data_IF_740714699603
#
_entry.id   IF_740714699603
#
_cell.length_a   1.000
_cell.length_b   1.000
_cell.length_c   1.000
_cell.angle_alpha   90.00
_cell.angle_beta   90.00
_cell.angle_gamma   90.00
#
_symmetry.space_group_name_H-M   'P 1'
#
loop_
_entity.id
_entity.type
_entity.pdbx_description
1 polymer ?
#
# COMPACT_ATOMS: atom_id res chain seq x y z
N UNK A 1 -20.23 -37.64 -3.75
CA UNK A 1 -21.00 -37.24 -5.05
C UNK A 1 -21.71 -36.12 -4.45
N UNK A 2 -21.76 -34.97 -4.68
CA UNK A 2 -22.69 -33.75 -4.88
C UNK A 2 -22.08 -32.40 -4.93
N UNK A 3 -20.77 -32.54 -5.96
CA UNK A 3 -20.26 -31.47 -7.10
C UNK A 3 -21.71 -30.89 -7.57
N UNK A 4 -21.87 -29.44 -7.14
CA UNK A 4 -22.64 -28.16 -8.09
C UNK A 4 -23.14 -26.94 -7.68
N UNK A 5 -22.56 -26.05 -8.22
CA UNK A 5 -22.81 -24.60 -8.47
C UNK A 5 -22.70 -23.18 -7.89
N UNK A 6 -21.23 -23.28 -8.07
CA UNK A 6 -20.83 -22.04 -7.88
C UNK A 6 -19.74 -21.45 -9.18
N UNK A 7 -20.33 -21.61 -10.67
CA UNK A 7 -19.69 -21.51 -11.30
C UNK A 7 -19.74 -20.52 -12.65
N UNK A 8 -21.18 -19.38 -11.93
CA UNK A 8 -21.84 -18.87 -12.25
C UNK A 8 -21.65 -17.26 -12.32
N UNK A 9 -20.89 -17.20 -11.33
CA UNK A 9 -20.64 -15.22 -11.09
C UNK A 9 -18.94 -14.89 -11.40
N UNK A 10 -17.99 -16.07 -11.92
CA UNK A 10 -16.39 -15.61 -12.10
C UNK A 10 -16.63 -15.01 -13.75
N UNK A 11 -17.38 -14.05 -14.15
CA UNK A 11 -17.46 -13.87 -16.00
C UNK A 11 -18.00 -12.49 -15.78
N UNK A 12 -17.73 -11.39 -14.98
CA UNK A 12 -17.76 -10.11 -15.34
C UNK A 12 -16.78 -9.19 -14.89
N UNK A 13 -15.34 -8.74 -15.57
CA UNK A 13 -14.86 -7.49 -15.11
C UNK A 13 -13.70 -8.02 -15.71
N UNK A 14 -13.37 -8.09 -16.89
CA UNK A 14 -12.08 -7.55 -17.65
C UNK A 14 -12.30 -6.68 -19.00
N UNK A 15 -11.70 -5.20 -19.25
CA UNK A 15 -12.23 -5.36 -20.89
C UNK A 15 -10.90 -6.06 -21.36
N UNK A 16 -11.60 -6.36 -22.34
CA UNK A 16 -10.46 -7.07 -23.76
C UNK A 16 -9.51 -5.60 -24.18
N UNK A 17 -8.21 -5.58 -24.08
CA UNK A 17 -8.06 -4.47 -25.34
C UNK A 17 -6.94 -5.89 -25.86
N UNK A 18 -6.87 -6.10 -26.73
CA UNK A 18 -5.92 -6.74 -27.81
C UNK A 18 -5.75 -5.33 -28.79
N UNK A 19 -4.14 -5.08 -28.79
CA UNK A 19 -3.65 -4.15 -29.90
C UNK A 19 -1.91 -4.10 -30.04
N UNK A 20 -1.25 -5.20 -30.85
CA UNK A 20 0.04 -5.06 -31.05
C UNK A 20 -0.17 -3.78 -31.69
N UNK A 21 1.11 -3.23 -31.15
CA UNK A 21 1.78 -1.62 -32.13
C UNK A 21 2.75 -1.71 -31.30
N UNK A 22 3.91 -1.44 -32.09
CA UNK A 22 5.49 -1.81 -32.13
C UNK A 22 6.04 -0.01 -31.04
N UNK A 23 6.76 -0.89 -30.38
CA UNK A 23 7.57 -0.26 -28.99
C UNK A 23 8.68 0.54 -30.01
N UNK A 24 9.16 -0.08 -31.22
CA UNK A 24 10.43 0.57 -31.80
C UNK A 24 9.95 2.12 -32.68
N UNK A 25 8.87 2.36 -33.18
CA UNK A 25 7.94 3.65 -33.39
C UNK A 25 7.73 5.05 -32.64
N UNK A 26 8.04 4.52 -31.46
CA UNK A 26 8.14 5.77 -30.54
C UNK A 26 9.49 6.24 -29.84
N UNK A 27 10.37 5.14 -30.15
CA UNK A 27 12.06 5.95 -29.87
C UNK A 27 12.06 6.58 -31.14
N UNK A 28 11.92 6.48 -32.47
CA UNK A 28 12.18 7.20 -33.52
C UNK A 28 12.47 8.33 -33.45
N UNK A 29 10.73 9.39 -32.36
CA UNK A 29 10.46 10.30 -32.85
C UNK A 29 11.36 11.32 -31.67
N UNK A 30 11.40 10.14 -30.56
CA UNK A 30 12.16 11.75 -29.36
C UNK A 30 14.13 11.65 -30.00
N UNK A 31 14.72 10.69 -31.41
CA UNK A 31 15.95 10.74 -31.28
C UNK A 31 16.28 12.12 -32.44
N UNK A 32 15.28 13.06 -33.01
CA UNK A 32 15.90 13.65 -34.26
C UNK A 32 14.92 15.01 -33.52
N UNK A 33 16.30 15.53 -32.55
CA UNK A 33 16.09 17.05 -31.77
C UNK A 33 17.57 18.02 -31.22
N UNK A 34 18.62 17.77 -31.89
CA UNK A 34 20.03 18.08 -31.73
C UNK A 34 20.49 18.60 -32.95
N UNK A 35 20.86 20.10 -33.48
CA UNK A 35 21.71 20.30 -34.10
C UNK A 35 22.67 20.84 -33.66
N UNK A 36 23.86 20.72 -34.37
CA UNK A 36 24.96 21.72 -33.92
C UNK A 36 25.20 23.04 -34.40
N UNK A 37 25.62 24.26 -33.76
CA UNK A 37 25.61 25.57 -34.12
C UNK A 37 27.73 26.24 -34.17
N UNK A 38 28.00 26.79 -34.74
CA UNK A 38 29.60 26.48 -34.76
C UNK A 38 30.28 28.10 -34.25
N UNK A 39 31.38 27.79 -33.27
CA UNK A 39 32.46 28.89 -33.11
C UNK A 39 32.21 30.36 -32.81
N UNK A 40 33.14 30.95 -32.04
CA UNK A 40 33.70 31.79 -31.78
C UNK A 40 33.64 32.96 -30.93
N UNK A 41 34.60 33.18 -29.83
CA UNK A 41 34.91 34.32 -29.10
C UNK A 41 34.18 34.37 -27.74
N UNK A 42 34.78 34.60 -26.67
CA UNK A 42 34.85 35.84 -25.55
C UNK A 42 35.14 35.14 -24.24
N UNK A 43 36.41 34.94 -23.53
CA UNK A 43 36.50 34.54 -22.22
C UNK A 43 36.16 36.03 -20.98
N UNK A 44 35.49 35.75 -20.05
CA UNK A 44 36.04 36.62 -19.09
C UNK A 44 35.71 35.33 -17.43
N UNK A 45 36.61 34.97 -17.04
CA UNK A 45 36.74 34.81 -15.35
C UNK A 45 37.44 35.57 -14.09
N UNK A 46 36.34 35.71 -13.49
CA UNK A 46 37.27 36.65 -12.19
C UNK A 46 37.45 35.60 -11.00
N UNK A 47 38.95 35.45 -10.82
CA UNK A 47 39.11 34.50 -10.16
C UNK A 47 39.19 34.19 -8.44
N UNK A 48 39.22 32.93 -8.24
CA UNK A 48 39.35 32.71 -6.62
C UNK A 48 38.71 31.66 -6.19
N UNK A 49 39.67 30.46 -5.40
CA UNK A 49 39.39 29.47 -4.75
C UNK A 49 39.87 27.92 -5.51
N UNK A 50 40.32 27.12 -4.72
CA UNK A 50 41.59 26.62 -5.52
C UNK A 50 41.41 25.41 -6.00
N UNK A 51 42.52 24.79 -6.76
CA UNK A 51 42.56 23.86 -7.59
C UNK A 51 42.74 22.56 -6.49
N UNK A 52 41.91 21.55 -6.29
CA UNK A 52 42.10 19.92 -6.70
C UNK A 52 43.32 19.55 -5.41
N UNK A 53 41.98 18.53 -4.52
CA UNK A 53 42.28 17.78 -4.13
C UNK A 53 41.90 16.47 -4.28
N UNK A 54 42.10 15.33 -5.04
CA UNK A 54 41.69 14.25 -5.30
C UNK A 54 40.25 13.03 -5.16
N UNK A 55 39.24 13.46 -6.56
CA UNK A 55 38.40 12.24 -6.62
C UNK A 55 37.65 11.95 -5.58
N UNK A 56 36.70 12.83 -5.04
CA UNK A 56 34.98 12.33 -4.72
C UNK A 56 34.44 13.19 -5.38
N UNK A 57 33.39 12.48 -6.17
CA UNK A 57 32.24 13.32 -6.60
C UNK A 57 31.43 14.05 -5.50
N UNK A 58 31.01 15.77 -5.62
CA UNK A 58 30.32 16.28 -5.20
C UNK A 58 29.18 16.12 -5.54
N UNK A 59 27.74 16.11 -4.32
CA UNK A 59 26.65 15.87 -4.95
C UNK A 59 26.09 16.87 -3.79
N UNK A 60 25.16 17.67 -4.77
CA UNK A 60 24.64 19.45 -4.58
C UNK A 60 23.37 17.93 -3.72
N UNK A 61 22.76 19.45 -2.40
CA UNK A 61 21.57 18.85 -2.18
C UNK A 61 20.74 19.34 -2.61
N UNK A 62 19.34 18.60 -2.67
CA UNK A 62 18.39 19.36 -3.33
C UNK A 62 17.53 19.59 -1.92
N UNK A 63 17.20 20.56 -1.70
CA UNK A 63 16.11 21.25 -0.37
C UNK A 63 14.90 20.82 -0.95
N UNK A 64 13.81 20.00 -0.36
CA UNK A 64 12.33 19.82 -0.40
C UNK A 64 11.74 20.55 0.69
N UNK A 65 10.64 21.81 0.38
CA UNK A 65 10.41 22.31 1.51
C UNK A 65 8.98 21.36 1.73
N UNK A 66 8.27 22.01 2.87
CA UNK A 66 7.28 20.83 3.49
C UNK A 66 5.85 20.98 2.47
N UNK A 67 5.58 20.36 1.80
CA UNK A 67 4.33 20.71 1.17
C UNK A 67 2.69 20.00 2.42
N UNK A 68 2.54 20.92 2.92
CA UNK A 68 1.22 20.34 4.08
C UNK A 68 0.20 20.10 3.37
N UNK A 69 -0.20 19.15 2.90
CA UNK A 69 -1.49 18.17 2.72
C UNK A 69 -2.54 18.32 3.94
N UNK A 70 -3.24 18.69 4.33
CA UNK A 70 -4.06 18.29 5.51
C UNK A 70 -5.15 17.01 4.42
N UNK A 71 -4.90 15.76 4.99
CA UNK A 71 -5.61 14.89 4.45
C UNK A 71 -6.88 15.12 5.55
N UNK A 72 -8.11 15.57 5.00
CA UNK A 72 -9.72 15.19 5.42
C UNK A 72 -9.67 14.13 5.17
N UNK A 73 -10.04 12.94 6.20
CA UNK A 73 -10.96 11.38 5.69
C UNK A 73 -12.19 12.14 5.26
N UNK A 74 -12.51 12.06 4.27
CA UNK A 74 -13.70 11.76 3.63
C UNK A 74 -14.67 10.84 3.97
N UNK A 75 -16.35 11.33 3.55
CA UNK A 75 -17.25 10.20 4.15
C UNK A 75 -17.42 9.35 3.23
N UNK A 76 -16.32 8.60 1.95
CA UNK A 76 -16.23 7.88 0.82
C UNK A 76 -15.39 6.76 1.74
N UNK A 77 -14.68 6.79 2.31
CA UNK A 77 -13.27 6.07 2.97
C UNK A 77 -14.25 4.81 4.20
N UNK A 78 -14.25 3.70 3.68
CA UNK A 78 -15.61 3.09 5.31
C UNK A 78 -14.77 1.26 5.21
N UNK A 79 -15.01 1.65 6.58
CA UNK A 79 -14.65 -0.36 7.11
C UNK A 79 -13.10 -0.60 6.89
N UNK A 80 -12.85 -1.75 8.13
CA UNK A 80 -11.45 -1.79 8.13
C UNK A 80 -11.09 -3.40 7.63
N UNK A 81 -10.13 -3.34 6.89
CA UNK A 81 -9.55 -4.78 6.20
C UNK A 81 -8.44 -5.11 6.89
N UNK A 82 -8.80 -6.44 6.84
CA UNK A 82 -7.28 -7.63 7.77
C UNK A 82 -7.20 -8.09 6.49
N UNK A 83 -5.76 -8.26 6.48
CA UNK A 83 -4.81 -8.98 5.07
C UNK A 83 -4.74 -10.35 5.65
N UNK A 84 -5.38 -11.60 5.31
CA UNK A 84 -5.53 -12.59 5.63
C UNK A 84 -4.58 -13.39 4.85
N UNK A 85 -3.47 -13.50 5.82
CA UNK A 85 -2.10 -14.35 5.19
C UNK A 85 -2.31 -15.66 5.14
N UNK A 86 -1.81 -16.90 3.74
CA UNK A 86 -2.36 -18.13 3.66
C UNK A 86 -0.52 -18.46 3.18
N UNK A 87 -0.55 -19.89 3.62
CA UNK A 87 0.56 -20.52 3.38
C UNK A 87 -0.13 -21.83 2.27
N UNK A 88 -0.07 -22.12 1.16
CA UNK A 88 -0.16 -23.50 0.66
C UNK A 88 -1.67 -23.69 0.77
N UNK A 89 -2.89 -23.25 0.77
CA UNK A 89 -3.86 -22.91 0.79
C UNK A 89 -4.07 -23.09 1.89
N UNK A 90 -3.36 -22.68 3.50
CA UNK A 90 -3.88 -22.80 4.51
C UNK A 90 -3.56 -21.29 5.06
N UNK A 91 -4.53 -21.00 6.19
CA UNK A 91 -4.70 -19.95 6.59
C UNK A 91 -3.75 -19.75 8.09
N UNK A 92 -2.82 -18.82 7.96
CA UNK A 92 -2.02 -18.62 8.81
C UNK A 92 -2.54 -18.03 10.51
N UNK A 93 -2.37 -18.39 11.40
CA UNK A 93 -3.12 -18.11 12.72
C UNK A 93 -3.22 -16.32 13.12
N UNK A 94 -2.40 -15.58 12.69
CA UNK A 94 -1.89 -13.95 12.55
C UNK A 94 -3.04 -13.33 11.85
N UNK A 95 -4.07 -14.25 10.78
CA UNK A 95 -5.38 -13.98 10.59
C UNK A 95 -6.45 -13.34 11.35
N UNK A 96 -6.48 -14.76 12.44
CA UNK A 96 -7.71 -14.88 13.40
C UNK A 96 -6.81 -13.63 14.17
N UNK A 97 -5.83 -13.64 14.51
CA UNK A 97 -5.39 -12.63 15.59
C UNK A 97 -5.81 -11.36 15.28
N UNK A 98 -5.73 -10.98 14.08
CA UNK A 98 -5.42 -9.79 13.40
C UNK A 98 -7.57 -9.23 13.54
N UNK A 99 -8.01 -11.01 12.94
CA UNK A 99 -9.67 -10.36 13.10
C UNK A 99 -9.94 -9.86 14.40
N UNK A 100 -9.60 -10.52 15.41
CA UNK A 100 -10.38 -9.88 16.47
C UNK A 100 -9.67 -9.07 16.86
N UNK A 101 -8.72 -8.32 16.86
CA UNK A 101 -8.16 -6.91 16.94
C UNK A 101 -9.05 -6.07 16.26
N UNK A 102 -8.87 -6.25 14.77
CA UNK A 102 -9.85 -6.02 13.75
C UNK A 102 -11.57 -5.53 14.19
N UNK A 103 -12.17 -6.63 14.89
CA UNK A 103 -13.46 -6.66 15.47
C UNK A 103 -13.89 -5.57 16.35
N UNK A 104 -12.50 -5.23 17.22
CA UNK A 104 -13.02 -4.67 18.48
C UNK A 104 -12.65 -3.37 17.92
N UNK A 105 -11.50 -2.44 16.93
CA UNK A 105 -11.58 -1.15 16.16
C UNK A 105 -12.95 -1.38 15.65
N UNK A 106 -13.35 -1.92 14.56
CA UNK A 106 -14.81 -1.93 13.72
C UNK A 106 -16.08 -1.44 14.50
N UNK A 107 -16.13 -2.24 15.16
CA UNK A 107 -16.94 -2.14 17.03
C UNK A 107 -16.91 -0.76 17.76
N UNK A 108 -15.91 -0.31 17.80
CA UNK A 108 -15.71 1.03 18.26
C UNK A 108 -15.98 1.87 17.28
N UNK A 109 -15.78 2.22 16.23
CA UNK A 109 -16.47 2.76 14.98
C UNK A 109 -17.32 2.47 14.80
N UNK A 110 -17.89 1.81 14.68
CA UNK A 110 -19.58 0.70 13.88
C UNK A 110 -19.39 0.94 12.98
N UNK A 111 -18.54 0.21 12.18
CA UNK A 111 -18.15 0.09 10.75
C UNK A 111 -17.56 -1.56 10.55
N UNK A 112 -17.69 -1.65 9.06
CA UNK A 112 -17.64 -3.12 9.13
C UNK A 112 -16.46 -3.38 8.75
N UNK A 113 -16.49 -5.06 9.44
CA UNK A 113 -14.94 -5.21 8.85
C UNK A 113 -14.83 -6.52 7.76
N UNK A 114 -13.98 -6.49 6.89
CA UNK A 114 -13.64 -7.26 5.87
C UNK A 114 -12.02 -7.80 5.84
N UNK A 115 -12.01 -9.39 5.49
CA UNK A 115 -11.04 -10.01 5.41
C UNK A 115 -10.63 -10.07 3.83
N UNK A 116 -9.37 -9.95 3.69
CA UNK A 116 -8.58 -9.64 2.26
C UNK A 116 -7.75 -10.97 2.29
N UNK A 117 -8.22 -11.91 1.46
CA UNK A 117 -6.85 -13.21 1.62
C UNK A 117 -6.68 -13.50 0.05
N UNK A 118 -5.31 -13.11 -0.72
CA UNK A 118 -4.61 -13.49 -1.97
C UNK A 118 -4.56 -15.32 -1.81
N UNK A 119 -4.41 -15.99 -2.98
CA UNK A 119 -4.27 -17.23 -2.95
C UNK A 119 -5.30 -18.32 -3.80
N UNK A 120 -4.46 -19.76 -3.76
CA UNK A 120 -5.56 -20.63 -4.55
C UNK A 120 -6.06 -22.09 -3.68
N UNK A 121 -7.08 -22.33 -4.15
CA UNK A 121 -7.81 -23.43 -3.31
C UNK A 121 -7.46 -23.11 -1.55
N UNK A 122 -8.08 -22.06 -1.22
CA UNK A 122 -7.79 -21.96 0.06
C UNK A 122 -8.80 -22.47 1.06
N UNK A 123 -8.03 -23.25 1.55
CA UNK A 123 -8.88 -24.60 2.69
C UNK A 123 -9.31 -23.21 3.77
N UNK A 124 -10.77 -23.70 4.10
CA UNK A 124 -11.37 -23.15 5.48
C UNK A 124 -11.26 -21.56 5.41
N UNK A 125 -11.69 -21.18 4.28
CA UNK A 125 -11.81 -19.69 3.78
C UNK A 125 -13.13 -18.82 5.20
N UNK A 126 -13.97 -19.84 5.41
CA UNK A 126 -15.06 -19.15 6.15
C UNK A 126 -14.98 -18.84 7.63
N UNK A 127 -13.97 -19.53 8.07
CA UNK A 127 -13.39 -19.51 9.18
C UNK A 127 -13.11 -17.43 9.77
N UNK A 128 -12.96 -17.27 8.36
CA UNK A 128 -12.62 -15.59 8.60
C UNK A 128 -13.58 -14.80 8.83
N UNK A 129 -14.79 -15.33 8.65
CA UNK A 129 -16.48 -14.99 8.95
C UNK A 129 -16.72 -15.49 10.35
N UNK A 130 -16.25 -16.86 10.85
CA UNK A 130 -16.29 -17.20 12.44
C UNK A 130 -15.35 -16.39 12.92
N UNK A 131 -14.22 -15.57 12.19
CA UNK A 131 -13.46 -15.35 13.71
C UNK A 131 -13.88 -13.53 13.38
N UNK A 132 -15.12 -13.32 12.42
CA UNK A 132 -15.45 -11.72 13.04
C UNK A 132 -15.70 -10.69 11.74
N UNK A 133 -14.98 -11.73 10.86
CA UNK A 133 -15.29 -10.43 9.61
C UNK A 133 -16.50 -10.74 8.75
N UNK A 134 -16.94 -9.20 8.70
CA UNK A 134 -18.54 -9.26 7.82
C UNK A 134 -18.36 -9.71 6.52
N UNK A 135 -17.60 -9.62 5.71
CA UNK A 135 -16.97 -9.86 4.59
C UNK A 135 -15.82 -10.34 4.19
N UNK A 136 -15.41 -11.33 3.12
CA UNK A 136 -14.81 -11.76 2.73
C UNK A 136 -14.01 -11.66 0.91
N UNK A 137 -12.97 -10.96 0.96
CA UNK A 137 -12.62 -10.78 -0.21
C UNK A 137 -11.19 -11.50 -0.57
N UNK A 138 -12.00 -12.69 -1.77
CA UNK A 138 -10.67 -13.88 -1.95
C UNK A 138 -10.43 -13.58 -3.51
N UNK A 139 -9.46 -13.55 -3.70
CA UNK A 139 -8.81 -13.71 -5.23
C UNK A 139 -8.38 -15.21 -5.12
N UNK A 140 -8.76 -16.51 -5.89
CA UNK A 140 -8.34 -17.23 -6.22
C UNK A 140 -7.77 -17.57 -7.81
N UNK A 141 -6.80 -17.47 -7.55
CA UNK A 141 -5.48 -17.36 -8.54
C UNK A 141 -4.17 -18.55 -8.37
N UNK A 142 -3.84 -19.73 -9.29
CA UNK A 142 -2.93 -20.11 -9.44
C UNK A 142 -1.33 -19.55 -9.02
N UNK A 143 -1.48 -18.03 -9.73
CA UNK A 143 -0.92 -17.59 -9.95
C UNK A 143 0.49 -16.60 -8.51
N UNK A 144 -0.46 -16.83 -7.50
CA UNK A 144 -0.23 -16.26 -6.34
C UNK A 144 0.69 -17.45 -5.53
N UNK A 145 1.13 -18.60 -5.88
CA UNK A 145 2.21 -19.59 -5.90
C UNK A 145 3.59 -19.36 -6.42
N UNK A 146 3.75 -18.70 -7.52
CA UNK A 146 4.99 -18.61 -7.84
C UNK A 146 6.00 -16.54 -8.01
N UNK A 147 4.71 -15.89 -7.45
CA UNK A 147 5.48 -15.01 -7.68
C UNK A 147 4.33 -13.86 -6.83
N UNK A 148 4.64 -14.04 -5.42
CA UNK A 148 3.05 -13.74 -4.46
C UNK A 148 3.73 -11.96 -4.11
N UNK A 149 4.49 -11.46 -4.07
CA UNK A 149 4.48 -9.77 -3.63
C UNK A 149 3.99 -9.02 -4.64
N UNK A 150 4.75 -9.33 -5.81
CA UNK A 150 4.52 -8.16 -6.83
C UNK A 150 3.03 -8.20 -6.82
N UNK A 151 2.59 -9.41 -7.05
CA UNK A 151 0.59 -9.64 -7.42
C UNK A 151 0.02 -9.48 -6.16
N UNK A 152 0.46 -9.85 -5.47
CA UNK A 152 -0.36 -9.22 -4.04
C UNK A 152 -0.10 -7.53 -3.98
N UNK A 153 0.78 -6.89 -4.11
CA UNK A 153 0.80 -5.66 -4.03
C UNK A 153 0.39 -4.76 -4.82
N UNK A 154 -0.16 -5.04 -6.54
CA UNK A 154 -0.81 -5.11 -7.69
C UNK A 154 -2.72 -5.16 -7.39
N UNK A 155 -3.00 -6.42 -6.80
CA UNK A 155 -3.70 -6.61 -6.45
C UNK A 155 -4.72 -5.69 -4.93
N UNK A 156 -3.88 -5.96 -4.30
CA UNK A 156 -4.22 -5.16 -3.08
C UNK A 156 -4.55 -3.45 -3.23
N UNK A 157 -3.31 -3.23 -4.15
CA UNK A 157 -3.59 -1.34 -4.52
C UNK A 157 -4.81 -1.15 -5.48
N UNK A 158 -5.49 -2.34 -6.55
CA UNK A 158 -6.46 -2.11 -6.87
C UNK A 158 -7.44 -2.38 -6.45
N UNK A 159 -8.07 -3.35 -5.22
CA UNK A 159 -9.10 -3.23 -3.95
C UNK A 159 -9.40 -2.09 -3.79
N UNK A 160 -8.06 -1.65 -2.84
CA UNK A 160 -7.68 -0.79 -2.05
C UNK A 160 -8.68 0.50 -3.03
N UNK A 161 -8.26 0.75 -4.12
CA UNK A 161 -8.53 1.75 -5.30
C UNK A 161 -10.10 2.13 -5.30
N UNK A 162 -10.58 0.52 -5.06
CA UNK A 162 -11.98 0.20 -5.78
C UNK A 162 -12.91 0.60 -4.68
N UNK A 163 -12.65 0.00 -3.52
CA UNK A 163 -13.58 0.15 -2.35
C UNK A 163 -13.07 0.95 -0.94
N UNK A 164 -11.74 1.61 -1.56
CA UNK A 164 -11.88 2.65 -0.32
C UNK A 164 -11.69 2.48 0.92
N UNK A 165 -11.15 1.22 1.47
CA UNK A 165 -11.35 1.07 3.28
C UNK A 165 -10.24 2.49 3.74
N UNK A 166 -11.08 2.59 5.39
CA UNK A 166 -10.58 3.55 5.79
C UNK A 166 -9.17 3.07 6.77
N UNK A 167 -9.36 1.54 7.37
CA UNK A 167 -7.99 1.09 7.65
C UNK A 167 -7.44 -0.06 7.00
N UNK A 168 -6.54 -0.49 6.92
CA UNK A 168 -5.92 -1.77 6.25
C UNK A 168 -4.91 -2.34 7.78
N UNK A 169 -4.93 -3.58 7.68
CA UNK A 169 -3.77 -4.02 8.79
C UNK A 169 -3.74 -5.37 7.81
N UNK A 170 -2.20 -5.34 8.58
CA UNK A 170 -1.57 -6.66 7.59
C UNK A 170 -0.88 -7.14 9.10
N UNK A 171 -0.15 -8.53 9.01
CA UNK A 171 0.60 -8.85 9.92
C UNK A 171 2.42 -8.78 9.48
N UNK A 172 2.59 -8.52 10.55
CA UNK A 172 4.62 -8.33 10.68
C UNK A 172 5.37 -9.31 10.29
N UNK A 173 4.95 -9.89 9.12
CA UNK A 173 5.54 -11.28 8.90
C UNK A 173 6.32 -11.05 7.69
N UNK A 174 7.27 -12.31 7.53
CA UNK A 174 8.56 -11.79 6.08
C UNK A 174 7.17 -11.54 5.29
N UNK A 175 6.02 -11.73 5.01
CA UNK A 175 5.24 -11.21 3.58
C UNK A 175 4.86 -10.09 3.60
N UNK A 176 3.79 -10.04 4.99
CA UNK A 176 3.10 -8.23 5.02
C UNK A 176 4.21 -7.50 5.42
N UNK A 177 5.32 -7.55 5.80
CA UNK A 177 6.99 -6.74 6.02
C UNK A 177 7.39 -6.32 4.43
N UNK A 178 7.19 -7.34 3.38
CA UNK A 178 7.74 -7.17 2.23
C UNK A 178 6.38 -6.38 1.42
N UNK A 179 5.25 -6.49 1.30
CA UNK A 179 4.44 -6.32 0.59
C UNK A 179 3.58 -4.98 0.73
N UNK A 180 3.25 -5.11 2.19
CA UNK A 180 2.37 -3.21 2.54
C UNK A 180 3.11 -2.43 2.46
N UNK A 181 4.29 -1.88 2.76
CA UNK A 181 4.96 -0.54 2.72
C UNK A 181 5.56 -0.36 1.09
N UNK A 182 5.16 -1.27 0.18
CA UNK A 182 5.30 -0.90 -1.30
C UNK A 182 3.31 -0.56 -1.77
N UNK A 183 2.43 -1.36 -1.03
CA UNK A 183 1.10 -0.61 -1.31
C UNK A 183 0.96 0.13 -0.41
N UNK A 184 1.25 0.84 0.68
CA UNK A 184 1.15 1.84 1.53
C UNK A 184 1.89 3.34 0.28
N UNK A 185 3.11 3.12 -0.15
CA UNK A 185 3.66 3.74 -0.86
C UNK A 185 3.03 4.18 -2.52
N UNK A 186 2.35 3.00 -3.19
CA UNK A 186 1.83 3.43 -4.01
C UNK A 186 0.07 4.28 -3.83
N UNK A 187 -0.21 3.72 -3.07
CA UNK A 187 -1.41 4.18 -2.49
C UNK A 187 -1.56 5.94 -1.92
N UNK A 188 -0.30 5.96 -1.91
CA UNK A 188 0.03 7.66 -1.07
C UNK A 188 -0.40 7.60 0.11
N UNK A 189 -0.67 6.56 1.52
CA UNK A 189 -0.90 6.52 2.70
C UNK A 189 0.18 5.82 3.79
N UNK A 190 -0.21 6.49 4.70
CA UNK A 190 1.02 6.18 5.90
C UNK A 190 0.88 5.07 6.40
N UNK A 191 1.90 3.84 7.37
CA UNK A 191 2.59 2.79 7.51
C UNK A 191 2.76 2.74 8.62
N UNK A 192 2.37 2.44 9.81
CA UNK A 192 3.24 1.64 11.28
C UNK A 192 3.56 0.72 11.07
N UNK A 193 4.67 -0.06 10.88
CA UNK A 193 5.13 -1.57 11.12
C UNK A 193 5.45 -1.65 12.80
N UNK A 194 5.79 -2.48 12.73
CA UNK A 194 5.59 -3.32 13.95
C UNK A 194 4.74 -2.74 14.94
N UNK A 195 3.93 -2.57 14.84
CA UNK A 195 2.15 -2.08 15.87
C UNK A 195 2.50 -3.44 17.45
N UNK A 196 2.18 -3.04 18.49
CA UNK A 196 2.29 -3.94 19.51
C UNK A 196 0.67 -3.71 19.77
N UNK A 197 0.19 -2.85 19.70
CA UNK A 197 -1.30 -2.51 19.95
C UNK A 197 -2.09 -1.40 18.64
N UNK A 198 -3.29 -1.56 18.78
CA UNK A 198 -4.12 -0.76 18.09
C UNK A 198 -5.57 -0.55 18.95
N UNK A 199 -5.28 1.05 18.91
CA UNK A 199 -6.66 1.56 19.57
C UNK A 199 -7.57 2.88 18.46
N UNK A 200 -8.49 3.22 19.48
CA UNK A 200 -9.59 4.41 18.44
C UNK A 200 -9.85 5.08 20.02
N UNK A 201 -9.22 5.90 19.58
CA UNK A 201 -9.39 7.36 20.34
C UNK A 201 -9.69 8.57 19.57
N UNK A 202 -9.68 9.59 20.66
CA UNK A 202 -9.81 11.02 20.31
C UNK A 202 -8.50 12.11 20.67
N UNK A 203 -7.73 12.61 20.02
CA UNK A 203 -6.89 13.56 19.91
C UNK A 203 -7.12 15.18 20.41
N UNK A 204 -7.11 15.75 20.99
CA UNK A 204 -6.71 17.14 21.55
C UNK A 204 -5.40 17.65 20.38
N UNK A 205 -5.88 18.61 19.69
CA UNK A 205 -4.43 19.25 19.40
C UNK A 205 -4.39 20.37 20.11
N UNK A 206 -2.63 20.41 20.37
CA UNK A 206 -2.21 21.52 21.36
C UNK A 206 -2.47 22.73 21.72
N UNK A 207 -2.39 23.54 20.15
CA UNK A 207 -1.88 24.31 19.50
C UNK A 207 -3.79 25.30 19.40
N UNK A 208 -4.81 24.89 18.94
CA UNK A 208 -5.92 25.16 18.83
C UNK A 208 -6.92 24.69 19.66
N UNK A 209 -6.60 23.68 20.42
CA UNK A 209 -7.80 23.23 21.03
C UNK A 209 -8.68 21.76 20.46
N UNK A 210 -8.67 22.01 18.85
CA UNK A 210 -9.61 21.16 18.42
C UNK A 210 -9.57 19.29 18.75
N UNK A 211 -10.59 18.82 19.10
CA UNK A 211 -10.65 17.49 18.87
C UNK A 211 -10.80 16.74 17.76
N UNK A 212 -9.60 16.43 17.39
CA UNK A 212 -10.04 15.51 16.36
C UNK A 212 -10.70 13.87 17.21
N UNK A 213 -11.80 13.21 16.60
CA UNK A 213 -12.46 11.69 17.32
C UNK A 213 -12.22 10.88 16.35
N UNK A 214 -12.53 9.43 17.03
CA UNK A 214 -12.22 8.00 16.27
C UNK A 214 -11.09 8.31 15.68
N UNK A 215 -9.21 8.23 16.28
CA UNK A 215 -8.67 8.05 14.77
C UNK A 215 -8.19 6.54 15.62
N UNK A 216 -7.26 5.88 14.80
CA UNK A 216 -6.29 5.20 15.02
C UNK A 216 -5.12 5.59 15.33
N UNK A 217 -4.96 4.81 17.11
CA UNK A 217 -3.83 5.10 17.37
C UNK A 217 -2.98 3.50 17.24
N UNK A 218 -1.53 4.13 16.37
CA UNK A 218 -0.87 2.46 16.55
C UNK A 218 0.18 2.69 17.17
N UNK A 219 0.48 1.81 18.08
CA UNK A 219 0.87 1.95 19.54
C UNK A 219 2.30 1.00 19.03
N UNK A 220 3.45 1.54 18.73
CA UNK A 220 4.81 0.99 19.07
C UNK A 220 5.62 1.23 19.93
N UNK A 221 6.37 0.49 20.76
CA UNK A 221 7.30 0.37 21.58
C UNK A 221 8.42 1.50 21.13
N UNK A 222 8.53 2.67 22.01
CA UNK A 222 10.40 3.22 22.00
C UNK A 222 10.90 3.18 23.12
N UNK A 223 12.08 3.19 23.24
CA UNK A 223 13.08 3.60 24.08
C UNK A 223 12.45 4.54 24.84
N UNK A 224 11.81 4.53 25.73
CA UNK A 224 10.96 6.01 26.68
C UNK A 224 9.79 6.34 25.97
N UNK A 225 8.95 5.94 25.66
CA UNK A 225 7.64 5.86 25.51
C UNK A 225 6.84 5.30 24.49
N UNK A 226 5.79 5.82 23.80
CA UNK A 226 5.11 5.79 22.89
C UNK A 226 5.04 6.81 21.62
N UNK A 227 5.14 6.03 20.12
CA UNK A 227 5.16 7.14 19.54
C UNK A 227 3.57 6.73 18.63
#
# INVERSE_FOLDING_TARGET
MHSGKWTGLARALLPELAGEGDLADVLSQVLQGVEEGPGGEGLVVPAGVPVVAEGRPVYDAILIDEVTETVTISDRHRGIWVFAEQRNGKLKSVAYELLAKGRELADSLQIELSAVCFGHNVDEIDQLIAYGADKVYLVDSPDFTSNPEDLCTHQLVELIRQYEPEIVIAGATALGRSFIPRVASIVGTGLTADCTDLQIGNHKIAKNGDIHKNLLFQIRPAFGGNI
#
